data_IF_508748957277
#
_entry.id   IF_508748957277
#
_cell.length_a   1.000
_cell.length_b   1.000
_cell.length_c   1.000
_cell.angle_alpha   90.00
_cell.angle_beta   90.00
_cell.angle_gamma   90.00
#
_symmetry.space_group_name_H-M   'P 1'
#
loop_
_entity.id
_entity.type
_entity.pdbx_description
1 polymer ?
#
# COMPACT_ATOMS: atom_id res chain seq x y z
N UNK A 1 -7.76 -2.00 9.80
CA UNK A 1 -7.17 -0.32 9.21
C UNK A 1 -7.26 -1.06 7.83
N UNK A 2 -5.89 -1.56 7.16
CA UNK A 2 -6.13 -2.03 5.67
C UNK A 2 -7.18 -3.05 5.17
N UNK A 3 -7.41 -3.57 6.08
CA UNK A 3 -9.14 -4.72 5.72
C UNK A 3 -9.92 -3.36 5.58
N UNK A 4 -10.13 -2.48 6.91
CA UNK A 4 -11.20 -1.87 6.09
C UNK A 4 -11.25 -0.84 5.52
N UNK A 5 -10.55 -0.25 4.94
CA UNK A 5 -10.24 0.33 4.20
C UNK A 5 -10.23 0.11 3.01
N UNK A 6 -9.80 -0.96 2.44
CA UNK A 6 -9.64 -1.92 1.45
C UNK A 6 -11.10 -2.74 0.69
N UNK A 7 -11.72 -3.59 2.08
CA UNK A 7 -12.68 -4.31 1.96
C UNK A 7 -14.32 -3.63 1.72
N UNK A 8 -14.51 -2.57 2.76
CA UNK A 8 -15.41 -1.10 2.45
C UNK A 8 -15.15 -0.29 1.76
N UNK A 9 -14.01 0.11 0.50
CA UNK A 9 -13.98 1.28 0.10
C UNK A 9 -13.56 1.39 -0.98
N UNK A 10 -12.35 0.28 -1.09
CA UNK A 10 -11.56 -0.07 -2.87
C UNK A 10 -13.09 0.18 -3.45
N UNK A 11 -11.81 0.73 -4.76
CA UNK A 11 -13.01 1.03 -6.02
C UNK A 11 -12.92 -0.02 -7.05
N UNK A 12 -11.41 -1.07 -6.89
CA UNK A 12 -11.75 -2.43 -7.42
C UNK A 12 -12.77 -3.86 -7.33
N UNK A 13 -12.58 -3.70 -5.61
CA UNK A 13 -12.77 -5.19 -5.25
C UNK A 13 -14.00 -4.70 -5.00
N UNK A 14 -14.70 -3.78 -5.20
CA UNK A 14 -17.10 -3.81 -5.25
C UNK A 14 -17.34 -4.21 -6.25
N UNK A 15 -16.12 -4.70 -7.47
CA UNK A 15 -16.84 -4.94 -8.67
C UNK A 15 -16.66 -6.54 -8.78
N UNK A 16 -15.91 -7.38 -7.82
CA UNK A 16 -15.47 -8.75 -7.37
C UNK A 16 -16.36 -8.98 -6.33
N UNK A 17 -17.49 -8.18 -5.67
CA UNK A 17 -18.46 -8.56 -4.80
C UNK A 17 -19.62 -9.64 -5.45
N UNK A 18 -19.97 -10.86 -4.58
CA UNK A 18 -19.60 -10.94 -2.98
C UNK A 18 -18.53 -11.64 -3.18
N UNK A 19 -17.45 -11.94 -4.17
CA UNK A 19 -16.45 -12.95 -3.99
C UNK A 19 -14.82 -13.10 -3.25
N UNK A 20 -15.15 -11.40 -2.74
CA UNK A 20 -14.30 -10.74 -1.66
C UNK A 20 -14.59 -11.03 -0.27
N UNK A 21 -13.94 -11.66 0.87
CA UNK A 21 -14.51 -11.27 1.91
C UNK A 21 -13.29 -10.57 3.47
N UNK A 22 -13.40 -10.98 4.18
CA UNK A 22 -12.56 -9.91 5.18
C UNK A 22 -11.51 -10.66 5.13
N UNK A 23 -11.65 -12.03 5.21
CA UNK A 23 -10.51 -13.17 5.60
C UNK A 23 -9.54 -13.04 4.69
N UNK A 24 -9.86 -12.75 3.13
CA UNK A 24 -8.99 -12.18 2.24
C UNK A 24 -8.12 -11.44 2.62
N UNK A 25 -8.34 -10.56 2.90
CA UNK A 25 -7.31 -9.36 3.22
C UNK A 25 -6.21 -10.01 4.78
N UNK A 26 -6.91 -10.86 5.15
CA UNK A 26 -6.44 -11.84 6.54
C UNK A 26 -5.17 -12.54 6.07
N UNK A 27 -5.52 -13.68 4.96
CA UNK A 27 -4.61 -14.22 4.49
C UNK A 27 -3.64 -13.42 3.58
N UNK A 28 -4.09 -12.22 2.91
CA UNK A 28 -2.88 -11.32 2.26
C UNK A 28 -1.49 -10.62 3.21
N UNK A 29 -2.53 -10.43 4.18
CA UNK A 29 -1.28 -9.50 5.55
C UNK A 29 -0.57 -10.57 5.99
N UNK A 30 -1.50 -11.64 6.32
CA UNK A 30 -0.49 -13.03 6.70
C UNK A 30 1.01 -13.44 5.64
N UNK A 31 0.56 -13.49 4.73
CA UNK A 31 1.27 -14.02 3.88
C UNK A 31 2.69 -13.13 3.54
N UNK A 32 2.04 -11.50 3.64
CA UNK A 32 3.21 -10.32 3.56
C UNK A 32 3.65 -10.12 4.69
N UNK A 33 3.31 -9.99 6.03
CA UNK A 33 3.75 -9.46 7.43
C UNK A 33 4.82 -9.60 7.55
N UNK A 34 6.18 -10.48 7.38
CA UNK A 34 7.30 -11.12 7.29
C UNK A 34 8.13 -9.88 6.40
N UNK A 35 7.72 -10.13 5.36
CA UNK A 35 8.93 -9.71 4.40
C UNK A 35 8.40 -7.85 4.27
N UNK A 36 7.30 -7.32 5.17
CA UNK A 36 6.86 -5.97 5.07
C UNK A 36 7.77 -5.24 6.16
N UNK A 37 7.72 -6.08 7.18
CA UNK A 37 8.63 -5.93 8.42
C UNK A 37 10.39 -6.19 8.21
N UNK A 38 10.56 -6.85 7.38
CA UNK A 38 11.98 -7.24 7.07
C UNK A 38 12.92 -6.26 6.28
N UNK A 39 11.60 -5.41 5.20
CA UNK A 39 12.22 -4.44 4.24
C UNK A 39 12.33 -3.02 4.78
N UNK A 40 11.92 -2.71 5.86
CA UNK A 40 11.63 -1.53 6.88
C UNK A 40 11.92 -0.34 5.92
N UNK A 41 10.82 -0.67 4.97
CA UNK A 41 10.60 0.58 4.16
C UNK A 41 8.96 0.92 4.55
N UNK A 42 8.21 -0.14 4.85
CA UNK A 42 6.64 0.02 5.42
C UNK A 42 6.98 1.06 6.77
N UNK A 43 5.96 1.74 7.36
CA UNK A 43 5.59 2.41 8.62
C UNK A 43 4.07 2.43 8.80
N UNK A 44 3.78 3.26 10.00
CA UNK A 44 2.61 3.19 10.74
C UNK A 44 2.79 4.94 10.76
N UNK A 45 1.72 5.59 10.84
CA UNK A 45 1.45 6.84 11.48
C UNK A 45 0.42 6.85 13.28
N UNK A 46 1.53 7.41 13.63
CA UNK A 46 0.47 7.12 14.93
C UNK A 46 -0.37 8.37 15.48
N UNK A 47 -1.35 8.30 16.48
CA UNK A 47 -1.08 9.56 17.18
C UNK A 47 -0.51 9.63 18.52
N UNK A 48 -0.16 11.30 18.31
CA UNK A 48 0.77 12.08 19.16
C UNK A 48 0.61 11.51 20.65
N UNK A 49 -0.51 10.85 20.89
CA UNK A 49 -0.83 10.77 22.98
C UNK A 49 -0.13 9.12 22.68
N UNK A 50 -0.58 8.65 24.52
CA UNK A 50 -0.37 8.12 25.17
C UNK A 50 -1.17 6.13 24.75
N UNK A 51 -2.12 6.49 24.00
CA UNK A 51 -3.37 5.62 23.42
C UNK A 51 -2.14 4.82 22.12
N UNK A 52 -1.55 5.35 21.83
CA UNK A 52 -0.49 4.52 20.58
C UNK A 52 -1.43 3.78 19.73
N UNK A 53 -2.61 4.68 18.91
CA UNK A 53 -3.57 4.44 18.03
C UNK A 53 -3.13 4.85 17.04
N UNK A 54 -3.00 4.05 15.84
CA UNK A 54 -2.60 3.86 14.86
C UNK A 54 -3.56 4.92 13.86
N UNK A 55 -2.93 6.06 13.21
CA UNK A 55 -4.11 6.25 12.65
C UNK A 55 -3.76 6.19 10.71
N UNK A 56 -2.78 5.46 10.14
CA UNK A 56 -2.94 4.91 8.76
C UNK A 56 -1.42 4.67 9.21
N UNK A 57 -1.33 3.84 7.85
CA UNK A 57 -0.29 2.91 7.36
C UNK A 57 0.00 2.95 6.12
N UNK A 58 1.32 2.93 5.51
CA UNK A 58 1.93 2.88 4.40
C UNK A 58 2.57 1.69 4.14
N UNK A 59 1.98 0.62 3.54
CA UNK A 59 2.88 -0.57 2.93
C UNK A 59 3.94 -0.09 1.74
N UNK A 60 4.88 -0.20 1.76
CA UNK A 60 5.83 -0.04 0.19
C UNK A 60 6.98 -1.24 0.50
N UNK A 61 7.21 -1.40 -1.23
CA UNK A 61 8.83 -2.36 -1.33
C UNK A 61 9.50 -1.24 -1.96
N UNK A 62 10.53 -2.09 -2.52
CA UNK A 62 11.23 -1.81 -3.67
C UNK A 62 10.71 -2.48 -4.81
N UNK A 63 10.64 -1.88 -5.92
CA UNK A 63 10.12 -2.71 -6.86
C UNK A 63 10.64 -4.07 -7.81
N UNK A 64 11.76 -3.58 -7.33
CA UNK A 64 12.75 -4.81 -7.64
C UNK A 64 13.06 -6.05 -6.64
N UNK A 65 12.46 -5.91 -5.26
CA UNK A 65 13.04 -6.89 -4.45
C UNK A 65 11.84 -7.10 -3.91
N UNK A 66 10.32 -7.50 -4.16
CA UNK A 66 8.79 -7.40 -3.97
C UNK A 66 8.83 -8.99 -4.05
N UNK A 67 7.99 -9.41 -2.89
CA UNK A 67 8.08 -10.97 -2.02
C UNK A 67 7.09 -11.65 -3.28
N UNK A 68 7.47 -12.64 -3.53
CA UNK A 68 6.00 -13.56 -3.98
C UNK A 68 5.14 -13.70 -2.95
N UNK A 69 3.86 -13.08 -3.37
CA UNK A 69 2.82 -13.51 -2.59
C UNK A 69 1.72 -14.66 -3.51
N UNK A 70 1.40 -15.68 -2.22
CA UNK A 70 0.45 -16.83 -2.99
C UNK A 70 -0.27 -16.32 -2.10
N UNK A 71 -1.29 -16.42 -2.87
CA UNK A 71 -3.31 -15.75 -2.10
C UNK A 71 -4.22 -16.94 -3.04
N UNK A 72 -5.30 -17.50 -1.70
CA UNK A 72 -5.86 -18.26 -2.58
C UNK A 72 -7.44 -17.54 -3.50
N UNK A 73 -7.69 -16.81 -2.65
CA UNK A 73 -8.68 -15.36 -3.13
C UNK A 73 -8.91 -15.13 -4.15
N UNK A 74 -10.12 -14.02 -4.36
CA UNK A 74 -10.23 -13.61 -5.73
C UNK A 74 -9.43 -11.85 -5.73
N UNK A 75 -8.79 -11.49 -4.81
CA UNK A 75 -7.84 -10.41 -4.49
C UNK A 75 -6.93 -10.82 -5.59
N UNK A 76 -5.83 -11.82 -5.95
CA UNK A 76 -5.32 -12.17 -7.09
C UNK A 76 -5.42 -11.88 -8.39
N UNK A 77 -7.09 -11.81 -8.49
CA UNK A 77 -7.20 -10.61 -10.12
C UNK A 77 -7.22 -9.49 -9.75
N UNK A 78 -6.74 -8.69 -8.64
CA UNK A 78 -6.65 -7.53 -8.14
C UNK A 78 -5.18 -6.88 -8.69
N UNK A 79 -4.35 -7.94 -7.93
CA UNK A 79 -2.88 -7.83 -7.69
C UNK A 79 -2.71 -8.25 -9.36
N UNK A 80 -2.84 -8.75 -10.38
CA UNK A 80 -2.34 -9.14 -11.52
C UNK A 80 -2.62 -8.03 -12.73
N UNK A 81 -4.03 -7.44 -12.35
CA UNK A 81 -4.57 -6.51 -12.96
C UNK A 81 -3.67 -4.88 -13.05
N UNK A 82 -3.16 -4.84 -11.15
CA UNK A 82 -1.89 -3.72 -11.37
C UNK A 82 -0.76 -3.73 -11.59
N UNK A 83 -0.16 -5.21 -11.65
CA UNK A 83 0.77 -5.61 -12.50
C UNK A 83 0.43 -5.18 -13.90
N UNK A 84 -0.13 -5.79 -14.83
CA UNK A 84 -0.71 -5.56 -15.88
C UNK A 84 -0.32 -4.46 -16.35
N UNK A 85 -0.60 -2.86 -15.52
CA UNK A 85 -0.45 -1.72 -15.63
C UNK A 85 1.11 -1.53 -15.46
N UNK A 86 1.45 -1.77 -14.61
CA UNK A 86 2.54 -1.50 -13.78
C UNK A 86 3.63 -1.83 -14.38
N UNK A 87 4.10 -3.14 -15.04
CA UNK A 87 4.94 -3.97 -15.11
C UNK A 87 5.58 -3.30 -16.34
N UNK A 88 4.70 -2.94 -17.80
CA UNK A 88 5.26 -2.33 -19.06
C UNK A 88 5.84 -1.41 -18.50
N UNK A 89 5.41 -0.25 -17.74
CA UNK A 89 6.22 0.83 -17.26
C UNK A 89 7.28 0.94 -16.32
N UNK A 90 7.39 -0.28 -15.63
CA UNK A 90 8.61 -0.21 -14.35
C UNK A 90 9.58 -0.75 -15.34
N UNK A 91 9.25 -1.97 -16.03
CA UNK A 91 10.62 -2.19 -17.08
C UNK A 91 10.82 -1.52 -18.71
N UNK A 92 9.78 -0.91 -18.92
CA UNK A 92 10.70 -0.21 -20.01
C UNK A 92 10.78 1.36 -20.07
N UNK A 93 10.14 2.34 -18.85
CA UNK A 93 10.31 3.48 -18.93
C UNK A 93 11.09 3.96 -17.70
N UNK A 94 10.84 3.12 -16.58
CA UNK A 94 11.51 3.21 -15.42
C UNK A 94 12.87 2.76 -15.28
N UNK A 95 13.49 3.45 -13.83
CA UNK A 95 15.12 3.14 -13.62
C UNK A 95 15.37 1.76 -13.54
N UNK A 96 16.27 0.81 -14.00
CA UNK A 96 16.05 -0.72 -13.61
C UNK A 96 17.17 -0.82 -12.28
N UNK A 97 16.40 -1.67 -11.40
CA UNK A 97 17.21 -2.35 -10.61
C UNK A 97 17.31 -2.15 -9.22
N UNK A 98 17.39 -2.86 -8.13
CA UNK A 98 17.20 -3.04 -6.27
C UNK A 98 17.55 -1.25 -5.96
N UNK A 99 17.26 -0.71 -5.17
CA UNK A 99 17.28 0.67 -4.60
C UNK A 99 16.81 1.65 -5.49
N UNK A 100 15.83 1.49 -6.62
CA UNK A 100 15.61 2.71 -7.54
C UNK A 100 14.25 3.12 -7.66
N UNK A 101 13.43 2.44 -7.27
CA UNK A 101 11.67 2.72 -6.97
C UNK A 101 11.44 2.09 -6.19
N UNK A 102 11.13 2.89 -4.92
CA UNK A 102 9.99 3.22 -3.92
C UNK A 102 8.70 2.69 -4.42
N UNK A 103 8.26 1.42 -4.69
CA UNK A 103 6.34 1.40 -4.47
C UNK A 103 5.59 1.34 -3.59
N UNK A 104 4.93 2.19 -3.17
CA UNK A 104 4.06 2.02 -2.48
C UNK A 104 2.60 1.55 -2.85
N UNK A 105 2.71 -0.01 -2.53
CA UNK A 105 1.23 -0.65 -3.20
C UNK A 105 -0.06 -0.54 -2.41
N UNK A 106 -0.03 -0.30 -0.96
CA UNK A 106 -0.85 0.58 -0.13
C UNK A 106 -1.06 1.09 0.78
N UNK A 107 -1.67 2.35 1.04
CA UNK A 107 -1.93 2.94 2.02
C UNK A 107 -3.70 3.23 2.73
N UNK A 108 -3.84 2.86 3.67
CA UNK A 108 -4.95 2.62 4.58
C UNK A 108 -4.92 4.03 5.87
N UNK A 109 -5.78 4.24 6.02
CA UNK A 109 -6.57 5.31 6.98
C UNK A 109 -7.06 4.43 8.28
N UNK A 110 -6.98 4.87 9.70
CA UNK A 110 -8.69 4.59 10.34
C UNK A 110 -9.31 5.08 9.88
N UNK A 111 -10.53 3.98 9.70
CA UNK A 111 -11.98 4.01 9.82
C UNK A 111 -12.41 5.35 10.24
N UNK A 112 -11.84 5.61 11.55
CA UNK A 112 -12.64 6.44 12.61
C UNK A 112 -12.40 8.13 12.78
N UNK A 113 -11.38 7.99 11.45
CA UNK A 113 -10.53 9.51 11.10
C UNK A 113 -12.04 10.18 10.65
N UNK A 114 -12.08 11.85 11.28
CA UNK A 114 -12.76 12.85 10.18
C UNK A 114 -12.46 12.49 9.27
N UNK A 115 -13.37 13.47 8.17
CA UNK A 115 -12.79 13.74 6.75
C UNK A 115 -11.37 14.66 6.56
N UNK A 116 -11.67 15.38 7.44
CA UNK A 116 -10.66 16.78 7.26
C UNK A 116 -9.13 15.88 7.93
N UNK A 117 -9.40 14.89 9.29
CA UNK A 117 -8.02 14.51 9.75
C UNK A 117 -7.96 13.14 8.83
N UNK A 118 -8.40 12.43 7.85
CA UNK A 118 -7.84 11.88 7.05
C UNK A 118 -7.56 12.37 5.70
N UNK A 119 -7.56 13.49 5.07
CA UNK A 119 -6.99 14.63 4.45
C UNK A 119 -5.43 14.82 4.90
N UNK A 120 -5.59 14.91 6.24
CA UNK A 120 -4.58 15.52 6.91
C UNK A 120 -3.29 14.22 6.84
N UNK A 121 -3.57 13.16 7.72
CA UNK A 121 -3.02 11.75 7.47
C UNK A 121 -2.48 11.70 6.22
N UNK A 122 -3.58 11.57 5.18
CA UNK A 122 -2.84 11.33 3.77
C UNK A 122 -1.61 11.56 3.38
N UNK A 123 -2.03 12.88 3.38
CA UNK A 123 -0.83 14.10 3.30
C UNK A 123 0.44 14.05 4.04
N UNK A 124 0.56 13.86 5.42
CA UNK A 124 1.59 13.29 6.15
C UNK A 124 2.14 12.13 5.31
N UNK A 125 1.49 11.12 5.20
CA UNK A 125 2.20 9.43 4.69
C UNK A 125 2.84 9.64 3.44
N UNK A 126 1.96 10.92 2.45
CA UNK A 126 2.87 11.47 1.12
C UNK A 126 3.94 11.97 1.45
N UNK A 127 4.16 12.54 2.77
CA UNK A 127 5.64 13.70 2.90
C UNK A 127 6.35 12.57 2.73
N UNK A 128 5.96 11.47 4.09
CA UNK A 128 6.57 10.86 4.70
C UNK A 128 7.50 9.36 3.66
N UNK A 129 6.62 9.16 3.02
CA UNK A 129 6.89 8.62 1.68
C UNK A 129 8.29 8.90 0.59
N UNK A 130 8.08 10.37 1.00
CA UNK A 130 9.18 10.97 -0.60
C UNK A 130 10.24 11.18 0.73
N UNK A 131 10.49 11.20 1.93
CA UNK A 131 11.21 11.46 2.94
C UNK A 131 11.94 10.34 2.78
N UNK A 132 11.67 9.02 3.44
CA UNK A 132 11.81 7.95 3.24
C UNK A 132 12.45 7.64 2.06
N UNK A 133 12.15 7.64 0.81
CA UNK A 133 12.63 7.61 -0.99
C UNK A 133 14.13 8.54 -0.66
N UNK A 134 13.99 9.41 -0.27
CA UNK A 134 15.24 10.13 0.03
C UNK A 134 16.47 9.54 0.91
N UNK A 135 15.83 9.40 2.23
CA UNK A 135 16.63 8.46 3.46
C UNK A 135 17.33 7.45 3.10
N UNK A 136 16.12 6.84 2.17
CA UNK A 136 16.82 5.43 1.43
C UNK A 136 17.50 5.24 0.04
N UNK A 137 18.00 5.98 -0.31
CA UNK A 137 19.28 6.59 -1.59
C UNK A 137 17.71 6.10 -2.87
N UNK A 138 16.53 6.15 -2.69
CA UNK A 138 15.82 5.83 -4.13
C UNK A 138 15.07 6.74 -4.79
N UNK A 139 15.16 6.44 -6.70
CA UNK A 139 15.39 7.69 -7.47
C UNK A 139 13.92 8.01 -7.79
N UNK A 140 12.48 7.60 -7.17
CA UNK A 140 11.49 7.85 -7.40
C UNK A 140 10.54 6.81 -6.57
N UNK A 141 9.29 7.31 -6.69
CA UNK A 141 8.26 6.32 -6.38
C UNK A 141 7.55 6.19 -7.10
N UNK A 142 6.42 4.98 -7.35
CA UNK A 142 5.75 4.58 -7.99
C UNK A 142 4.65 4.01 -7.22
N UNK A 143 3.60 4.09 -7.52
CA UNK A 143 1.97 3.69 -7.11
C UNK A 143 1.22 3.38 -8.58
N UNK A 144 -0.28 2.84 -8.04
CA UNK A 144 -1.34 3.18 -8.56
C UNK A 144 -1.99 3.52 -8.45
N UNK A 145 -2.88 4.89 -7.98
CA UNK A 145 -3.57 5.56 -7.14
C UNK A 145 -5.19 4.61 -7.90
N UNK A 146 -5.84 3.78 -7.26
CA UNK A 146 -7.18 3.36 -7.74
C UNK A 146 -8.02 4.18 -6.90
N UNK A 147 -8.45 5.24 -6.47
CA UNK A 147 -9.22 6.22 -5.57
C UNK A 147 -9.11 7.79 -6.44
N UNK A 148 -10.02 8.63 -5.91
CA UNK A 148 -9.51 9.65 -6.70
C UNK A 148 -9.50 10.71 -5.48
N UNK A 149 -9.56 10.21 -3.50
CA UNK A 149 -8.58 10.59 -2.78
C UNK A 149 -7.20 11.07 -2.99
N UNK A 150 -6.79 9.78 -3.56
CA UNK A 150 -5.16 9.41 -3.77
C UNK A 150 -4.34 10.27 -5.31
N UNK A 151 -5.27 10.83 -6.04
CA UNK A 151 -4.48 11.14 -7.22
C UNK A 151 -4.06 12.44 -6.83
#
# INVERSE_FOLDING_TARGET
MVTESFYLKADLERWLAPNIVRSDYKELMDALWEPLVEKGVSFVVRAPDDSKTILGVALCFDAYDEPECTITSKLTIVFEFLEYLEAPLRETKLPVGKGKILHCYMMATNENLSPADNVIVMNEMEREILNLGKRKGFTGIFTTNTSPLTQ
#
